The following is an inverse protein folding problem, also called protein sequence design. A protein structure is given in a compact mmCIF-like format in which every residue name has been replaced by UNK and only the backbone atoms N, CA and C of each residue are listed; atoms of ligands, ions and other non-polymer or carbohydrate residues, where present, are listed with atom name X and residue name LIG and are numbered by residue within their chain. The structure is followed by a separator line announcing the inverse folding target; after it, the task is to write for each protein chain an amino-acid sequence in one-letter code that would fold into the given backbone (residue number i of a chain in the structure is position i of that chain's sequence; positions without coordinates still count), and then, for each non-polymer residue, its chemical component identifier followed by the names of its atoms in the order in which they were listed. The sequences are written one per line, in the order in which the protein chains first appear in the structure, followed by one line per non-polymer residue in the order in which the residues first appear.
data_IF_676091618182
#
_entry.id   IF_676091618182
#
_cell.length_a   1.000
_cell.length_b   1.000
_cell.length_c   1.000
_cell.angle_alpha   90.00
_cell.angle_beta   90.00
_cell.angle_gamma   90.00
#
_symmetry.space_group_name_H-M   'P 1'
#
loop_
_entity.id
_entity.type
_entity.pdbx_description
1 polymer ?
#
# COMPACT_ATOMS: atom_id res chain seq x y z
N UNK A 1 9.62 27.54 -4.97
CA UNK A 1 8.20 27.27 -4.80
C UNK A 1 7.29 25.83 -5.64
N UNK A 2 8.01 25.71 -6.83
CA UNK A 2 7.33 24.45 -7.61
C UNK A 2 7.96 22.99 -6.91
N UNK A 3 9.16 23.23 -6.26
CA UNK A 3 9.48 21.99 -5.49
C UNK A 3 8.87 21.75 -4.37
N UNK A 4 7.95 22.94 -3.72
CA UNK A 4 7.17 22.89 -2.60
C UNK A 4 5.50 22.46 -3.15
N UNK A 5 5.59 22.84 -4.52
CA UNK A 5 3.81 22.67 -4.53
C UNK A 5 3.78 21.08 -4.59
N UNK A 6 4.95 20.78 -5.44
CA UNK A 6 5.34 18.95 -5.51
C UNK A 6 4.68 18.22 -4.26
N UNK A 7 5.51 18.69 -3.34
CA UNK A 7 5.52 17.78 -1.82
C UNK A 7 3.79 18.68 -1.78
N UNK A 8 3.28 19.40 -1.89
CA UNK A 8 1.93 19.63 -1.20
C UNK A 8 1.20 18.95 -2.24
N UNK A 9 1.07 18.43 -3.28
CA UNK A 9 0.89 17.69 -4.49
C UNK A 9 0.66 16.16 -3.94
N UNK A 10 1.95 15.44 -3.55
CA UNK A 10 1.65 14.54 -3.18
C UNK A 10 0.79 13.93 -2.10
N UNK A 11 1.30 14.89 -0.68
CA UNK A 11 0.98 14.73 0.35
C UNK A 11 -1.03 15.07 -0.30
N UNK A 12 -1.41 15.60 -0.80
CA UNK A 12 -3.16 15.95 -1.07
C UNK A 12 -3.31 14.14 -1.82
N UNK A 13 -2.28 14.19 -2.79
CA UNK A 13 -2.62 12.04 -3.52
C UNK A 13 -2.41 11.34 -2.54
N UNK A 14 -1.90 11.51 -1.63
CA UNK A 14 -1.80 9.99 -0.52
C UNK A 14 -3.22 10.03 0.28
N UNK A 15 -3.30 11.20 0.90
CA UNK A 15 -4.47 11.24 1.21
C UNK A 15 -6.07 11.28 0.54
N UNK A 16 -5.85 11.23 -0.56
CA UNK A 16 -6.84 11.14 -1.66
C UNK A 16 -7.07 9.39 -1.78
N UNK A 17 -5.66 8.85 -2.89
CA UNK A 17 -5.43 7.36 -2.35
C UNK A 17 -6.07 6.44 -1.38
N UNK A 18 -5.64 6.69 -0.02
CA UNK A 18 -6.02 6.35 1.00
C UNK A 18 -8.00 6.50 1.80
N UNK A 19 -7.92 7.76 1.12
CA UNK A 19 -9.98 7.58 1.11
C UNK A 19 -10.36 6.70 0.07
N UNK A 20 -9.75 6.47 -0.90
CA UNK A 20 -10.77 6.20 -2.35
C UNK A 20 -10.58 4.40 -1.79
N UNK A 21 -9.32 4.05 -1.37
CA UNK A 21 -8.75 2.74 -0.80
C UNK A 21 -10.41 2.46 0.49
N UNK A 22 -10.30 3.38 1.62
CA UNK A 22 -11.13 2.76 2.45
C UNK A 22 -12.76 2.77 2.34
N UNK A 23 -13.07 4.07 1.03
CA UNK A 23 -14.22 3.98 0.34
C UNK A 23 -14.58 2.64 -0.19
N UNK A 24 -13.46 2.10 -0.98
CA UNK A 24 -13.93 0.67 -2.20
C UNK A 24 -13.54 -0.43 -0.73
N UNK A 25 -13.10 -0.54 0.02
CA UNK A 25 -13.07 -1.60 0.89
C UNK A 25 -13.78 -1.85 1.53
N UNK A 26 -14.83 -0.77 2.10
CA UNK A 26 -16.27 -0.46 2.48
C UNK A 26 -17.49 -0.98 1.87
N UNK A 27 -17.37 -0.56 0.71
CA UNK A 27 -18.82 -0.14 -0.43
C UNK A 27 -18.96 -0.99 -1.12
N UNK A 28 -17.75 -2.37 -1.47
CA UNK A 28 -17.69 -3.04 -2.48
C UNK A 28 -18.12 -4.23 -2.10
N UNK A 29 -19.16 -5.33 -2.65
CA UNK A 29 -19.92 -6.01 -1.86
C UNK A 29 -18.34 -7.30 -2.67
N UNK A 30 -17.93 -6.79 -4.05
CA UNK A 30 -17.33 -8.47 -4.05
C UNK A 30 -15.77 -8.56 -3.20
N UNK A 31 -15.18 -9.35 -2.97
CA UNK A 31 -14.33 -9.90 -2.31
C UNK A 31 -12.80 -8.98 -3.25
N UNK A 32 -12.92 -9.67 -4.11
CA UNK A 32 -11.86 -9.13 -5.58
C UNK A 32 -11.55 -7.62 -5.50
N UNK A 33 -13.04 -6.88 -5.39
CA UNK A 33 -12.64 -5.43 -5.47
C UNK A 33 -12.40 -4.76 -4.21
N UNK A 34 -12.69 -5.77 -2.54
CA UNK A 34 -12.43 -5.07 -1.56
C UNK A 34 -10.72 -5.39 -1.48
N UNK A 35 -10.02 -6.08 -1.53
CA UNK A 35 -8.60 -6.61 -2.44
C UNK A 35 -8.30 -5.55 -2.29
N UNK A 36 -8.42 -5.10 -3.79
CA UNK A 36 -8.16 -4.06 -5.02
C UNK A 36 -8.32 -2.59 -4.09
N UNK A 37 -8.97 -2.44 -3.02
CA UNK A 37 -9.24 -1.18 -2.40
C UNK A 37 -8.55 -1.29 -1.33
N UNK A 38 -8.29 -2.31 -0.99
CA UNK A 38 -6.91 -2.51 0.42
C UNK A 38 -5.36 -2.63 0.04
N UNK A 39 -5.07 -2.69 -1.51
CA UNK A 39 -4.03 -2.30 -2.03
C UNK A 39 -4.15 -0.67 -1.81
N UNK A 40 -4.74 -0.04 -2.92
CA UNK A 40 -4.76 1.45 -2.48
C UNK A 40 -4.60 1.80 -1.21
N UNK A 41 -4.95 1.67 -0.13
CA UNK A 41 -4.59 1.73 1.59
C UNK A 41 -3.34 2.26 1.40
N UNK A 42 -2.60 0.69 1.24
CA UNK A 42 -1.22 0.32 1.30
C UNK A 42 -0.27 1.29 0.54
N UNK A 43 -0.68 1.69 -0.69
CA UNK A 43 -0.01 2.33 -1.85
C UNK A 43 0.12 4.09 -1.49
N UNK A 44 -1.39 4.62 -0.82
CA UNK A 44 -1.52 5.76 0.15
C UNK A 44 -0.45 6.12 0.91
N UNK A 45 -0.65 5.39 1.94
CA UNK A 45 0.73 4.82 3.04
C UNK A 45 1.84 5.52 2.37
N UNK A 46 2.40 4.54 1.05
CA UNK A 46 3.82 4.22 0.65
C UNK A 46 4.16 5.64 0.10
N UNK A 47 3.15 6.42 -0.51
CA UNK A 47 3.64 7.61 -0.92
C UNK A 47 3.60 9.14 -0.24
N UNK A 48 2.38 8.82 0.94
CA UNK A 48 2.90 9.55 2.60
C UNK A 48 4.06 9.58 2.60
N UNK A 49 4.95 8.24 3.09
CA UNK A 49 6.37 7.93 3.65
C UNK A 49 7.39 8.52 2.54
N UNK A 50 7.33 8.59 1.44
CA UNK A 50 8.14 8.91 0.29
C UNK A 50 8.04 10.73 0.29
N UNK A 51 6.85 11.04 0.28
CA UNK A 51 7.01 12.47 0.70
C UNK A 51 7.40 13.06 1.52
N UNK A 52 7.54 12.12 2.70
CA UNK A 52 8.26 12.81 3.78
C UNK A 52 9.67 12.60 4.02
N UNK A 53 9.81 12.23 3.25
CA UNK A 53 11.29 11.93 2.87
C UNK A 53 11.94 12.78 2.01
N UNK A 54 11.02 13.34 1.14
CA UNK A 54 11.80 14.01 -0.07
C UNK A 54 11.91 15.64 1.02
N UNK A 55 13.22 15.64 0.33
CA UNK A 55 13.94 16.85 0.96
C UNK A 55 14.19 18.30 -0.54
N UNK A 56 13.98 19.12 -0.70
CA UNK A 56 13.81 20.09 -1.53
C UNK A 56 15.63 20.19 -1.96
N UNK A 57 16.13 19.86 -3.00
CA UNK A 57 17.44 20.25 -3.37
C UNK A 57 18.40 18.90 -2.67
N UNK A 58 17.69 18.10 -2.30
CA UNK A 58 18.53 17.07 -1.46
C UNK A 58 19.37 16.71 -2.46
N UNK A 59 20.64 15.94 -2.23
CA UNK A 59 21.05 14.88 -3.11
C UNK A 59 20.99 13.16 -2.45
N UNK A 60 20.91 12.69 -3.45
CA UNK A 60 20.58 10.80 -3.20
C UNK A 60 21.74 10.59 -1.86
N UNK A 61 21.01 9.39 -1.01
CA UNK A 61 21.69 9.16 -0.19
C UNK A 61 22.80 8.02 -0.03
N UNK A 62 23.55 7.87 -1.43
CA UNK A 62 24.51 7.50 -1.82
C UNK A 62 26.09 8.69 -1.77
N UNK A 63 26.91 7.74 -0.90
CA UNK A 63 28.32 8.77 -0.84
C UNK A 63 29.18 8.22 -1.91
N UNK A 64 29.36 9.22 -3.05
CA UNK A 64 30.21 9.07 -4.55
C UNK A 64 31.53 9.35 -4.16
N UNK A 65 32.36 8.80 -4.46
CA UNK A 65 33.95 9.12 -3.56
C UNK A 65 34.64 10.22 -3.88
N UNK A 66 34.06 10.77 -4.97
CA UNK A 66 34.83 12.56 -5.39
C UNK A 66 33.53 13.27 -4.29
N UNK A 67 32.57 13.10 -3.57
CA UNK A 67 31.81 14.35 -3.38
C UNK A 67 32.32 14.84 -1.35
N UNK A 68 32.39 16.19 -1.37
CA UNK A 68 32.57 16.25 0.23
C UNK A 68 32.15 15.73 0.76
N UNK A 69 32.59 14.98 1.72
CA UNK A 69 31.63 14.95 3.25
C UNK A 69 30.60 15.99 4.00
N UNK A 70 31.34 17.05 3.91
CA UNK A 70 30.41 17.98 4.62
C UNK A 70 29.06 18.57 4.32
N UNK A 71 29.21 18.21 2.33
CA UNK A 71 27.63 18.84 1.61
C UNK A 71 27.31 18.08 1.66
N UNK A 72 27.91 16.68 1.89
CA UNK A 72 26.88 15.11 1.92
C UNK A 72 26.00 15.28 3.14
N UNK A 73 26.46 15.69 4.23
CA UNK A 73 25.83 15.44 5.29
C UNK A 73 24.63 16.52 5.76
N UNK A 74 24.64 17.92 4.85
CA UNK A 74 24.30 18.89 5.01
C UNK A 74 22.60 18.97 3.91
N UNK A 75 22.93 18.32 2.82
CA UNK A 75 21.85 17.89 1.74
C UNK A 75 21.53 16.55 1.51
N UNK A 76 22.28 16.00 2.38
CA UNK A 76 21.67 14.48 1.67
C UNK A 76 19.91 14.14 2.35
N UNK A 77 19.27 12.96 1.39
CA UNK A 77 17.90 12.90 1.58
C UNK A 77 17.68 11.77 2.91
N UNK A 78 16.70 11.57 3.46
CA UNK A 78 16.60 10.92 4.62
C UNK A 78 16.36 9.56 4.09
N UNK A 79 17.35 8.57 4.61
CA UNK A 79 17.01 7.33 4.06
C UNK A 79 16.15 6.50 4.81
N UNK A 80 15.67 6.76 5.88
CA UNK A 80 15.22 5.72 6.50
C UNK A 80 13.43 5.67 5.99
N UNK A 81 12.24 6.63 5.19
CA UNK A 81 11.33 6.94 4.59
C UNK A 81 11.55 5.67 3.47
N UNK A 82 12.56 5.88 2.45
CA UNK A 82 13.19 4.96 1.62
C UNK A 82 12.93 3.58 2.00
N UNK A 83 13.65 3.35 2.87
CA UNK A 83 13.67 1.65 3.03
C UNK A 83 12.90 1.05 3.97
N UNK A 84 11.63 1.82 4.18
CA UNK A 84 9.91 1.74 4.92
C UNK A 84 9.64 1.45 3.72
N UNK A 85 9.45 1.97 2.68
CA UNK A 85 8.69 2.06 1.86
C UNK A 85 8.94 0.45 0.56
N UNK A 86 10.28 0.54 0.50
CA UNK A 86 10.62 -0.90 0.15
C UNK A 86 10.46 -2.24 1.09
N UNK A 87 10.15 -1.99 2.13
CA UNK A 87 9.55 -3.42 2.84
C UNK A 87 8.40 -3.77 2.45
N UNK A 88 7.30 -2.42 2.61
CA UNK A 88 6.04 -2.08 2.70
C UNK A 88 5.18 -2.51 1.23
N UNK A 89 5.97 -2.54 0.32
CA UNK A 89 6.07 -3.11 -1.39
C UNK A 89 5.83 -4.41 -1.23
N UNK A 90 6.72 -5.34 -1.03
CA UNK A 90 7.20 -6.36 -0.92
C UNK A 90 6.23 -7.20 -0.18
N UNK A 91 5.80 -6.46 1.36
CA UNK A 91 4.88 -7.20 2.11
C UNK A 91 3.31 -7.13 1.38
N UNK A 92 3.11 -5.92 0.81
CA UNK A 92 1.72 -5.43 -0.33
C UNK A 92 1.79 -6.32 -1.03
N UNK A 93 2.70 -6.41 -1.85
CA UNK A 93 2.64 -7.46 -3.24
C UNK A 93 2.51 -9.03 -2.80
N UNK A 94 2.90 -9.48 -1.81
CA UNK A 94 3.09 -10.79 -1.07
C UNK A 94 1.54 -11.41 -0.04
N UNK A 95 0.66 -10.35 -0.09
CA UNK A 95 -0.32 -10.03 0.92
C UNK A 95 -1.75 -9.96 -0.11
N UNK A 96 -1.59 -9.65 -1.03
CA UNK A 96 -2.50 -9.14 -2.30
C UNK A 96 -2.32 -10.29 -3.28
N UNK A 97 -1.56 -11.62 -3.22
CA UNK A 97 -0.75 -12.85 -3.59
C UNK A 97 -1.99 -14.00 -2.49
N UNK A 98 -1.99 -13.86 -1.42
CA UNK A 98 -2.54 -14.73 -0.79
C UNK A 98 -3.59 -14.45 -0.56
N UNK A 99 -4.39 -12.99 -0.48
CA UNK A 99 -5.73 -12.79 -0.57
C UNK A 99 -6.53 -13.03 -2.13
N UNK A 100 -5.94 -12.99 -2.85
CA UNK A 100 -6.27 -13.59 -4.33
C UNK A 100 -5.87 -14.94 -4.42
N UNK A 101 -5.16 -15.79 -4.14
CA UNK A 101 -5.57 -17.22 -3.79
C UNK A 101 -6.46 -17.76 -3.29
N UNK A 102 -6.75 -17.41 -2.04
CA UNK A 102 -7.71 -17.46 -0.80
C UNK A 102 -8.44 -17.33 -1.45
N UNK A 103 -9.10 -15.86 -2.46
CA UNK A 103 -10.28 -15.96 -3.37
C UNK A 103 -10.80 -16.96 -4.83
N UNK A 104 -9.63 -17.29 -4.95
CA UNK A 104 -9.73 -18.51 -5.77
C UNK A 104 -10.06 -19.82 -5.10
N UNK A 105 -9.92 -20.57 -4.00
CA UNK A 105 -10.10 -21.43 -3.01
C UNK A 105 -11.40 -21.48 -2.76
N UNK A 106 -11.96 -20.30 -2.15
CA UNK A 106 -13.40 -19.70 -1.94
C UNK A 106 -14.38 -20.06 -3.26
N UNK A 107 -14.04 -19.04 -4.29
CA UNK A 107 -14.95 -19.49 -5.43
C UNK A 107 -15.06 -20.69 -5.95
N UNK A 108 -13.74 -21.72 -6.06
CA UNK A 108 -14.19 -23.31 -5.95
C UNK A 108 -15.03 -23.99 -4.71
N UNK A 109 -15.03 -23.28 -3.64
CA UNK A 109 -16.33 -24.21 -2.83
C UNK A 109 -17.71 -23.60 -2.61
N UNK A 110 -17.71 -21.98 -2.80
CA UNK A 110 -18.93 -21.64 -2.45
C UNK A 110 -19.60 -21.81 -3.93
N UNK A 111 -19.25 -21.06 -5.00
CA UNK A 111 -19.08 -20.98 -6.45
C UNK A 111 -19.39 -19.24 -6.35
N UNK A 112 -19.42 -18.62 -5.18
CA UNK A 112 -20.15 -16.83 -4.90
C UNK A 112 -18.58 -16.41 -4.44
N UNK A 113 -18.48 -14.88 -4.67
CA UNK A 113 -17.72 -14.11 -5.05
C UNK A 113 -17.91 -12.53 -4.00
N UNK A 114 -19.42 -12.93 -3.41
CA UNK A 114 -19.67 -12.01 -3.00
C UNK A 114 -19.72 -11.99 -1.05
N UNK A 115 -18.91 -11.06 -0.90
CA UNK A 115 -18.69 -10.98 0.54
C UNK A 115 -19.73 -11.07 1.59
N UNK A 116 -21.33 -10.61 1.27
CA UNK A 116 -22.33 -10.83 2.00
C UNK A 116 -23.09 -12.02 1.99
N UNK A 117 -22.68 -12.73 0.75
CA UNK A 117 -23.17 -14.47 0.86
C UNK A 117 -22.55 -15.20 1.72
N UNK A 118 -21.33 -14.59 1.67
CA UNK A 118 -19.92 -15.76 2.41
C UNK A 118 -20.55 -15.87 3.69
N UNK A 119 -20.83 -14.40 4.29
CA UNK A 119 -20.84 -14.21 6.02
C UNK A 119 -21.92 -14.52 6.56
N UNK A 120 -22.61 -14.57 6.00
CA UNK A 120 -24.46 -15.10 6.04
C UNK A 120 -24.37 -16.74 5.53
N UNK A 121 -23.45 -17.44 5.10
CA UNK A 121 -23.65 -18.73 4.95
C UNK A 121 -22.91 -19.93 6.41
N UNK A 122 -24.11 -20.09 6.95
CA UNK A 122 -23.97 -21.18 7.76
C UNK A 122 -23.65 -22.38 8.15
N UNK A 123 -22.88 -22.75 7.16
CA UNK A 123 -21.79 -23.99 6.48
C UNK A 123 -20.42 -23.52 7.07
N UNK A 124 -20.18 -22.76 7.60
CA UNK A 124 -18.51 -21.99 7.98
C UNK A 124 -18.26 -23.02 9.31
N UNK A 125 -19.36 -23.97 9.91
CA UNK A 125 -19.00 -24.51 10.94
C UNK A 125 -19.45 -25.97 10.92
N UNK A 126 -20.13 -26.56 10.11
CA UNK A 126 -20.32 -28.07 9.74
C UNK A 126 -19.36 -28.63 8.64
N UNK A 127 -18.01 -28.59 8.19
CA UNK A 127 -17.27 -29.30 7.33
C UNK A 127 -15.76 -30.17 8.28
N UNK A 128 -16.68 -30.93 9.62
CA UNK A 128 -15.72 -31.57 9.89
C UNK A 128 -16.41 -32.49 10.80
N UNK A 129 -17.15 -33.52 9.84
CA UNK A 129 -18.58 -34.66 11.12
C UNK A 129 -18.51 -35.50 9.64
N UNK A 130 -17.54 -35.77 8.50
CA UNK A 130 -17.97 -36.94 7.81
C UNK A 130 -16.29 -37.74 8.32
#
# INVERSE_FOLDING_TARGET
MAIEAVQCGSLITAALLMIIGLVALVYLDNVVKKIIGAAFIGDGVNLLLVSLGYRANGITYILLPEMDVTNFLGHASYPLPFALVLTSIVIGASTLAVMLALSVVLYKRHGTLSATVLLNDKKLGEDNNE
#
